data_IF_024129486167
#
_entry.id   IF_024129486167
#
_cell.length_a   1.000
_cell.length_b   1.000
_cell.length_c   1.000
_cell.angle_alpha   90.00
_cell.angle_beta   90.00
_cell.angle_gamma   90.00
#
_symmetry.space_group_name_H-M   'P 1'
#
loop_
_entity.id
_entity.type
_entity.pdbx_description
1 polymer ?
#
# COMPACT_ATOMS: atom_id res chain seq x y z
N UNK A 1 -5.06 25.69 4.31
CA UNK A 1 -5.39 25.11 6.17
C UNK A 1 -4.02 23.75 5.76
N UNK A 2 -2.99 24.29 7.12
CA UNK A 2 -2.64 23.04 7.20
C UNK A 2 -2.90 21.34 7.64
N UNK A 3 -2.43 20.50 7.07
CA UNK A 3 -3.24 19.50 7.44
C UNK A 3 -2.68 19.04 9.10
N UNK A 4 -3.63 18.39 10.00
CA UNK A 4 -3.12 18.30 11.20
C UNK A 4 -1.94 17.86 11.54
N UNK A 5 -1.66 16.12 10.72
CA UNK A 5 -0.49 15.49 10.77
C UNK A 5 0.56 16.35 10.53
N UNK A 6 0.43 17.41 9.88
CA UNK A 6 1.89 18.34 9.33
C UNK A 6 1.88 19.40 10.87
N UNK A 7 0.57 19.62 11.59
CA UNK A 7 0.89 20.33 12.51
C UNK A 7 1.29 19.87 13.98
N UNK A 8 1.30 18.37 13.77
CA UNK A 8 2.43 17.80 14.78
C UNK A 8 3.64 17.71 14.92
N UNK A 9 4.37 17.99 13.40
CA UNK A 9 5.42 18.19 13.04
C UNK A 9 6.08 19.55 13.98
N UNK A 10 6.37 19.47 14.96
CA UNK A 10 7.06 20.70 15.46
C UNK A 10 8.97 20.74 15.45
N UNK A 11 9.23 19.86 14.97
CA UNK A 11 10.04 20.33 13.75
C UNK A 11 11.05 19.21 12.59
N UNK A 12 10.13 19.96 11.70
CA UNK A 12 10.61 19.10 10.15
C UNK A 12 11.51 18.69 10.40
N UNK A 13 12.34 17.69 9.55
CA UNK A 13 13.69 17.22 9.56
C UNK A 13 14.19 18.07 8.15
N UNK A 14 13.50 18.57 7.32
CA UNK A 14 13.79 18.75 6.12
C UNK A 14 13.49 20.53 5.88
N UNK A 15 12.62 21.09 7.10
CA UNK A 15 11.29 22.09 6.30
C UNK A 15 11.77 23.21 6.98
N UNK A 16 12.49 24.30 6.43
CA UNK A 16 12.02 25.68 7.58
C UNK A 16 11.04 26.49 7.12
N UNK A 17 9.95 25.58 6.08
CA UNK A 17 9.55 26.11 5.93
C UNK A 17 8.04 25.02 5.97
N UNK A 18 6.73 25.15 6.11
CA UNK A 18 5.57 24.32 5.68
C UNK A 18 5.49 24.37 4.42
N UNK A 19 5.14 22.93 3.45
CA UNK A 19 4.90 22.92 2.45
C UNK A 19 3.50 23.30 2.11
N UNK A 20 3.67 24.03 0.47
CA UNK A 20 2.55 24.39 -0.27
C UNK A 20 1.53 22.92 -0.82
N UNK A 21 -0.31 22.99 -0.23
CA UNK A 21 -0.59 21.91 -0.38
C UNK A 21 -1.32 22.47 -1.83
N UNK A 22 -1.34 21.92 -3.08
CA UNK A 22 -1.86 21.44 -4.27
C UNK A 22 -2.96 20.36 -4.21
N UNK A 23 -4.76 20.71 -4.68
CA UNK A 23 -4.99 19.82 -5.03
C UNK A 23 -5.47 20.28 -7.07
N UNK A 24 -5.61 19.12 -7.62
CA UNK A 24 -5.16 19.11 -9.30
C UNK A 24 -6.54 18.34 -9.37
N UNK A 25 -7.40 18.76 -9.99
CA UNK A 25 -8.74 18.00 -10.81
C UNK A 25 -8.38 18.10 -12.34
N UNK A 26 -7.90 18.68 -13.04
CA UNK A 26 -7.62 18.91 -14.91
C UNK A 26 -5.89 18.57 -15.22
N UNK A 27 -5.83 18.10 -15.81
CA UNK A 27 -4.43 17.72 -16.73
C UNK A 27 -3.49 18.97 -16.89
N UNK A 28 -4.00 19.79 -17.41
CA UNK A 28 -2.92 21.07 -17.39
C UNK A 28 -2.32 22.04 -16.58
N UNK A 29 -3.41 22.03 -15.33
CA UNK A 29 -2.78 22.28 -13.84
C UNK A 29 -1.63 21.56 -13.25
N UNK A 30 -1.71 19.81 -13.56
CA UNK A 30 -0.51 19.48 -13.00
C UNK A 30 0.71 19.53 -14.38
N UNK A 31 0.35 19.73 -15.42
CA UNK A 31 1.53 19.90 -16.84
C UNK A 31 2.04 21.72 -16.01
N UNK A 32 1.79 22.24 -15.70
CA UNK A 32 2.76 23.46 -15.37
C UNK A 32 3.00 23.25 -14.20
N UNK A 33 2.58 22.81 -12.77
CA UNK A 33 3.15 22.40 -11.68
C UNK A 33 4.75 21.87 -11.61
N UNK A 34 4.09 20.41 -12.01
CA UNK A 34 5.11 19.32 -12.18
C UNK A 34 6.59 19.52 -12.54
N UNK A 35 6.69 20.53 -13.18
CA UNK A 35 7.61 19.89 -14.11
C UNK A 35 9.17 20.89 -13.18
N UNK A 36 8.60 22.17 -12.84
CA UNK A 36 9.22 23.31 -11.59
C UNK A 36 9.18 22.61 -10.51
N UNK A 37 8.67 21.40 -9.70
CA UNK A 37 8.83 21.04 -8.82
C UNK A 37 10.07 19.93 -8.49
N UNK A 38 10.17 19.32 -9.32
CA UNK A 38 11.35 18.49 -9.34
C UNK A 38 13.08 18.78 -10.14
N UNK A 39 12.48 19.71 -11.09
CA UNK A 39 13.79 20.69 -11.52
C UNK A 39 14.74 21.69 -10.58
N UNK A 40 14.01 21.82 -9.78
CA UNK A 40 14.75 22.72 -8.47
C UNK A 40 15.24 22.10 -7.27
N UNK A 41 15.21 20.64 -7.57
CA UNK A 41 15.54 20.17 -6.32
C UNK A 41 17.24 19.58 -6.64
N UNK A 42 17.64 19.92 -5.55
CA UNK A 42 19.36 19.25 -5.61
C UNK A 42 19.19 17.76 -5.58
N UNK A 43 20.69 17.04 -5.54
CA UNK A 43 20.66 15.55 -5.40
C UNK A 43 19.59 14.84 -4.83
N UNK A 44 19.89 15.08 -3.53
CA UNK A 44 19.29 15.04 -2.05
C UNK A 44 17.90 15.23 -2.02
N UNK A 45 17.28 16.32 -2.67
CA UNK A 45 15.89 17.01 -2.38
C UNK A 45 15.33 16.31 -3.84
N UNK A 46 15.76 14.61 -4.56
CA UNK A 46 14.76 14.83 -5.53
C UNK A 46 14.08 13.72 -5.01
N UNK A 47 13.79 13.15 -3.86
CA UNK A 47 13.03 12.11 -3.29
C UNK A 47 11.88 12.57 -3.04
N UNK A 48 11.07 12.28 -3.44
CA UNK A 48 9.38 12.32 -3.72
C UNK A 48 8.92 11.48 -2.61
N UNK A 49 7.52 11.82 -2.02
CA UNK A 49 6.90 11.03 -1.22
C UNK A 49 5.76 10.53 -2.44
N UNK A 50 5.43 9.29 -2.41
CA UNK A 50 4.10 9.01 -3.24
C UNK A 50 3.06 8.12 -2.13
N UNK A 51 1.96 8.48 -2.52
CA UNK A 51 1.01 7.34 -2.32
C UNK A 51 -0.71 7.33 -3.20
N UNK A 52 -0.74 6.68 -2.93
CA UNK A 52 -2.16 6.20 -3.81
C UNK A 52 -3.54 6.18 -3.29
N UNK A 53 -4.99 6.58 -4.07
CA UNK A 53 -6.07 6.20 -3.01
C UNK A 53 -6.84 6.03 -4.08
N UNK A 54 -7.48 4.90 -4.09
CA UNK A 54 -8.82 4.05 -4.97
C UNK A 54 -9.96 3.21 -4.17
N UNK A 55 -11.09 3.37 -4.63
CA UNK A 55 -12.37 3.13 -4.03
C UNK A 55 -11.73 1.40 -3.64
N UNK A 56 -12.25 1.12 -2.32
CA UNK A 56 -12.95 -0.87 -2.27
C UNK A 56 -13.68 -1.04 -2.83
N UNK A 57 -13.51 -2.21 -3.21
CA UNK A 57 -15.03 -2.76 -3.41
C UNK A 57 -14.66 -4.08 -3.59
N UNK A 58 -16.08 -4.47 -5.20
CA UNK A 58 -15.60 -5.79 -5.26
C UNK A 58 -14.77 -6.34 -6.12
N UNK A 59 -14.14 -5.45 -7.16
CA UNK A 59 -12.50 -4.75 -7.49
C UNK A 59 -11.92 -4.11 -6.74
N UNK A 60 -10.95 -4.15 -6.90
CA UNK A 60 -9.74 -3.63 -6.57
C UNK A 60 -9.95 -2.27 -7.75
N UNK A 61 -10.29 -0.86 -7.44
CA UNK A 61 -10.71 0.31 -8.23
C UNK A 61 -9.67 0.68 -8.71
N UNK A 62 -9.68 1.23 -9.82
CA UNK A 62 -8.32 2.52 -10.90
C UNK A 62 -7.75 3.13 -9.41
N UNK A 63 -6.51 3.25 -9.98
CA UNK A 63 -6.10 5.11 -8.68
C UNK A 63 -7.03 6.27 -9.07
N UNK A 64 -7.60 6.36 -8.10
CA UNK A 64 -8.38 7.70 -8.20
C UNK A 64 -7.80 8.85 -7.91
N UNK A 65 -6.81 8.64 -6.77
CA UNK A 65 -5.87 10.12 -6.49
C UNK A 65 -4.51 9.63 -6.64
N UNK A 66 -3.81 10.51 -6.60
CA UNK A 66 -2.15 10.47 -6.38
C UNK A 66 -1.80 11.62 -5.95
N UNK A 67 -0.93 11.41 -4.79
CA UNK A 67 0.03 11.93 -4.18
C UNK A 67 1.72 11.96 -4.18
N UNK A 68 1.78 13.45 -4.62
CA UNK A 68 3.30 13.47 -4.33
C UNK A 68 3.79 14.57 -3.64
N UNK A 69 4.55 14.83 -2.86
CA UNK A 69 5.04 15.37 -1.56
C UNK A 69 6.95 15.79 -2.10
N UNK A 70 7.27 17.02 -2.42
CA UNK A 70 8.79 17.46 -2.52
C UNK A 70 9.02 18.23 -1.03
N UNK A 71 10.05 18.94 -0.64
CA UNK A 71 10.01 18.88 0.56
C UNK A 71 9.78 21.11 0.48
N UNK A 72 9.16 21.14 -0.74
CA UNK A 72 8.14 22.19 -0.49
C UNK A 72 6.91 22.47 -1.02
N UNK A 73 6.42 21.27 -1.77
CA UNK A 73 5.11 20.87 -2.31
C UNK A 73 4.66 19.88 -2.18
N UNK A 74 2.87 19.69 -2.23
CA UNK A 74 2.56 18.31 -1.66
C UNK A 74 1.02 18.25 -3.36
N UNK A 75 1.42 17.73 -4.14
CA UNK A 75 0.22 17.76 -4.76
C UNK A 75 -0.87 16.47 -4.71
N UNK A 76 -1.98 16.33 -4.76
CA UNK A 76 -3.22 15.70 -4.44
C UNK A 76 -3.99 15.68 -5.73
N UNK A 77 -3.36 14.87 -6.88
CA UNK A 77 -3.76 14.80 -7.88
C UNK A 77 -5.04 14.03 -8.27
N UNK A 78 -6.29 13.94 -8.75
CA UNK A 78 -7.59 13.47 -8.85
C UNK A 78 -7.56 12.93 -10.38
N UNK A 79 -6.74 11.80 -10.26
CA UNK A 79 -6.39 10.82 -11.69
C UNK A 79 -8.04 10.25 -12.32
N UNK A 80 -8.75 10.35 -11.24
CA UNK A 80 -10.41 9.45 -11.80
C UNK A 80 -11.01 10.50 -12.69
N UNK A 81 -10.78 12.27 -12.89
CA UNK A 81 -11.14 13.34 -13.34
C UNK A 81 -10.41 13.50 -14.59
N UNK A 82 -9.60 12.84 -14.58
CA UNK A 82 -8.29 13.09 -16.18
C UNK A 82 -9.09 12.04 -17.07
N UNK A 83 -9.07 12.51 -18.14
CA UNK A 83 -8.99 11.51 -19.35
C UNK A 83 -7.70 10.54 -19.85
N UNK A 84 -6.61 11.39 -19.80
CA UNK A 84 -5.27 11.24 -19.63
C UNK A 84 -4.53 11.34 -18.50
N UNK A 85 -3.59 10.12 -18.14
CA UNK A 85 -2.23 10.43 -17.18
C UNK A 85 -1.67 11.95 -17.74
N UNK A 86 -1.11 12.55 -16.83
CA UNK A 86 -0.31 14.09 -17.62
C UNK A 86 0.68 13.50 -18.00
N UNK A 87 1.34 13.90 -19.09
CA UNK A 87 2.71 13.41 -19.16
C UNK A 87 4.17 13.67 -18.63
N UNK A 88 4.09 15.43 -17.86
CA UNK A 88 4.84 15.91 -16.44
C UNK A 88 4.37 14.51 -15.47
N UNK A 89 3.59 14.14 -14.94
CA UNK A 89 3.52 12.90 -13.92
C UNK A 89 3.93 11.67 -14.22
N UNK A 90 3.82 10.94 -15.43
CA UNK A 90 4.31 9.81 -16.18
C UNK A 90 5.32 9.80 -16.18
N UNK A 91 6.33 10.82 -16.33
CA UNK A 91 7.88 11.03 -16.32
C UNK A 91 8.37 10.94 -15.18
N UNK A 92 7.74 11.79 -14.33
CA UNK A 92 8.81 11.81 -12.86
C UNK A 92 8.32 10.22 -12.59
N UNK A 93 6.99 9.39 -12.78
CA UNK A 93 6.88 8.16 -12.19
C UNK A 93 8.20 7.47 -12.50
N UNK A 94 7.82 7.81 -14.66
CA UNK A 94 8.82 6.67 -14.81
C UNK A 94 10.74 6.61 -14.44
N UNK A 95 11.23 7.68 -14.72
CA UNK A 95 12.10 8.55 -14.05
C UNK A 95 13.07 7.50 -13.08
N UNK A 96 14.16 6.42 -13.10
CA UNK A 96 14.91 5.94 -11.98
C UNK A 96 15.41 6.80 -11.21
N UNK A 97 15.71 7.72 -11.87
CA UNK A 97 16.61 8.77 -10.71
C UNK A 97 16.19 10.27 -9.73
N UNK A 98 14.88 9.60 -9.72
CA UNK A 98 13.87 10.39 -9.02
C UNK A 98 13.07 9.37 -7.94
N UNK A 99 13.54 9.16 -6.82
CA UNK A 99 13.04 8.39 -6.04
C UNK A 99 11.85 8.34 -5.37
N UNK A 100 11.04 7.45 -5.46
CA UNK A 100 9.62 7.48 -4.95
C UNK A 100 9.46 6.77 -3.38
N UNK A 101 9.62 7.14 -2.52
CA UNK A 101 9.06 6.46 -1.12
C UNK A 101 7.83 6.18 -0.84
N UNK A 102 7.61 5.84 0.39
CA UNK A 102 6.85 4.78 0.44
C UNK A 102 6.70 3.74 1.46
N UNK A 103 5.28 2.93 2.43
CA UNK A 103 5.69 1.88 2.79
C UNK A 103 4.96 0.88 1.55
N UNK A 104 5.35 -0.27 1.78
CA UNK A 104 4.72 -1.11 0.81
C UNK A 104 4.82 -0.55 -1.14
N UNK A 105 5.78 0.76 -1.32
CA UNK A 105 5.61 1.46 -2.80
C UNK A 105 5.67 0.65 -3.74
N UNK A 106 6.17 -0.38 -3.54
CA UNK A 106 5.96 -1.64 -5.03
C UNK A 106 4.65 -2.03 -5.38
N UNK A 107 3.62 -1.79 -4.34
CA UNK A 107 2.48 -1.96 -5.25
C UNK A 107 2.00 -1.27 -5.55
N UNK A 108 2.16 0.03 -4.84
CA UNK A 108 1.40 1.15 -5.69
C UNK A 108 2.47 1.46 -6.76
N UNK A 109 3.40 1.22 -7.39
CA UNK A 109 4.47 1.41 -8.72
C UNK A 109 3.42 0.18 -9.54
N UNK A 110 3.39 -1.19 -8.45
CA UNK A 110 2.80 -2.43 -9.78
C UNK A 110 1.67 -1.86 -10.08
N UNK A 111 0.57 -0.77 -9.08
CA UNK A 111 -0.80 -0.58 -9.20
C UNK A 111 -0.41 0.52 -10.81
N UNK A 112 0.40 1.37 -10.60
CA UNK A 112 0.47 2.17 -11.53
C UNK A 112 0.37 1.71 -13.04
N UNK A 113 1.53 0.68 -13.06
CA UNK A 113 1.43 -0.18 -14.01
C UNK A 113 0.51 -0.64 -14.49
N UNK A 114 -0.26 -1.54 -13.44
CA UNK A 114 -2.00 -1.98 -14.02
C UNK A 114 -3.05 -1.16 -14.73
N UNK A 115 -2.59 0.06 -14.01
CA UNK A 115 -3.94 0.93 -14.07
C UNK A 115 -3.92 1.80 -15.22
N UNK A 116 -2.35 2.52 -15.62
CA UNK A 116 -1.71 2.93 -16.94
C UNK A 116 -0.90 2.85 -17.62
N UNK A 117 -0.11 1.21 -17.76
CA UNK A 117 0.42 1.05 -18.77
C UNK A 117 1.82 1.31 -18.47
N UNK A 118 2.48 2.48 -17.52
CA UNK A 118 3.91 3.11 -17.22
C UNK A 118 4.32 1.43 -16.88
N UNK A 119 5.68 1.76 -17.21
CA UNK A 119 6.86 1.20 -15.87
C UNK A 119 7.38 2.30 -15.27
N UNK A 120 6.46 2.47 -13.83
CA UNK A 120 7.28 3.02 -13.31
C UNK A 120 8.90 2.36 -12.39
N UNK A 121 9.85 3.47 -11.89
CA UNK A 121 10.62 3.82 -11.34
C UNK A 121 11.26 4.02 -9.97
N UNK A 122 12.07 3.64 -9.91
CA UNK A 122 13.03 4.44 -8.42
C UNK A 122 11.99 4.25 -6.83
N UNK A 123 11.40 3.09 -7.03
CA UNK A 123 10.68 2.60 -5.61
C UNK A 123 12.07 2.96 -4.62
N UNK A 124 11.62 3.35 -3.11
CA UNK A 124 12.64 3.01 -2.25
C UNK A 124 11.28 2.84 -1.07
N UNK A 125 11.48 1.67 -0.64
CA UNK A 125 11.08 1.24 0.70
C UNK A 125 11.41 1.60 1.80
N UNK A 126 10.20 2.18 2.59
CA UNK A 126 10.88 2.90 4.03
C UNK A 126 10.76 1.64 4.91
N UNK A 127 10.04 0.87 5.01
CA UNK A 127 10.63 -0.59 5.99
C UNK A 127 12.29 -1.10 5.37
N UNK A 128 12.11 -1.17 4.71
CA UNK A 128 13.89 -2.12 4.13
C UNK A 128 15.04 -0.51 4.68
N UNK A 129 14.62 0.64 4.34
CA UNK A 129 14.96 1.25 4.79
C UNK A 129 15.45 1.58 6.44
N UNK A 130 14.60 1.26 7.13
CA UNK A 130 14.31 0.90 8.61
C UNK A 130 15.15 0.02 8.70
N UNK A 131 15.09 -1.07 8.65
CA UNK A 131 15.58 -2.39 8.40
C UNK A 131 17.23 -1.94 8.34
N UNK A 132 17.43 -1.33 7.12
CA UNK A 132 19.13 -1.61 7.17
C UNK A 132 19.80 -1.17 8.02
N UNK A 133 19.19 0.60 8.31
CA UNK A 133 20.04 0.85 9.48
C UNK A 133 19.68 1.22 11.13
N UNK A 134 18.57 0.69 11.50
CA UNK A 134 18.06 0.44 12.55
C UNK A 134 17.40 -1.04 12.84
N UNK A 135 17.96 -1.95 12.61
CA UNK A 135 17.53 -3.33 12.66
C UNK A 135 17.11 -3.83 14.16
N UNK A 136 17.71 -2.84 15.18
CA UNK A 136 17.57 -3.52 16.55
C UNK A 136 16.19 -2.83 16.82
N UNK A 137 16.00 -1.52 16.45
CA UNK A 137 14.64 -1.20 17.05
C UNK A 137 13.46 -2.01 16.27
N UNK A 138 13.55 -2.33 15.22
CA UNK A 138 12.74 -3.01 14.51
C UNK A 138 12.58 -4.72 14.83
N UNK A 139 13.33 -5.81 15.29
CA UNK A 139 14.00 -6.61 15.88
C UNK A 139 12.79 -7.35 15.93
N UNK A 140 11.88 -7.07 16.46
CA UNK A 140 10.34 -7.65 16.31
C UNK A 140 9.27 -7.96 15.42
N UNK A 141 9.69 -7.01 14.20
CA UNK A 141 8.98 -7.39 13.04
C UNK A 141 9.15 -7.68 12.01
N UNK A 142 8.33 -9.10 11.79
CA UNK A 142 9.02 -9.93 11.08
C UNK A 142 8.38 -9.27 9.40
N UNK A 143 8.09 -8.72 9.00
CA UNK A 143 7.16 -8.05 7.88
C UNK A 143 7.43 -6.88 7.79
N UNK A 144 6.56 -5.94 6.46
CA UNK A 144 6.66 -4.55 7.05
C UNK A 144 6.10 -4.16 8.04
N UNK A 145 7.01 -2.76 7.90
CA UNK A 145 6.51 -2.08 9.57
C UNK A 145 5.51 -1.13 9.14
N UNK A 146 4.33 -0.62 9.45
CA UNK A 146 3.54 0.03 9.01
C UNK A 146 3.74 2.05 8.94
N UNK A 147 3.34 2.64 7.65
CA UNK A 147 3.45 3.79 8.48
C UNK A 147 3.40 4.56 9.91
N UNK A 148 2.20 4.00 10.33
CA UNK A 148 2.00 4.25 11.31
C UNK A 148 2.92 4.34 12.68
N UNK A 149 3.91 3.01 12.45
CA UNK A 149 5.16 2.35 13.28
C UNK A 149 6.22 2.99 13.31
N UNK A 150 6.68 3.13 11.65
CA UNK A 150 7.38 4.35 11.66
C UNK A 150 7.69 5.61 11.91
N UNK A 151 6.40 6.60 11.68
CA UNK A 151 6.00 7.99 12.24
C UNK A 151 6.03 7.86 14.15
N UNK A 152 5.59 6.63 14.50
CA UNK A 152 5.38 6.62 16.23
C UNK A 152 7.42 6.87 16.31
N UNK A 153 8.29 5.96 15.54
CA UNK A 153 9.68 5.40 15.55
C UNK A 153 10.14 6.48 15.76
N UNK A 154 10.05 7.45 14.11
CA UNK A 154 11.36 8.45 14.27
C UNK A 154 10.47 9.87 14.33
N UNK A 155 9.56 9.99 14.17
CA UNK A 155 9.00 11.48 14.06
C UNK A 155 7.96 11.66 15.45
N UNK A 156 8.01 10.66 16.53
CA UNK A 156 7.04 10.75 17.59
C UNK A 156 5.68 11.24 17.06
N UNK A 157 4.97 10.75 16.06
CA UNK A 157 3.64 11.18 15.62
C UNK A 157 2.39 10.21 15.51
N UNK A 158 1.52 9.73 15.83
CA UNK A 158 0.74 9.09 15.55
C UNK A 158 -0.02 9.23 14.95
N UNK A 159 -0.15 8.65 13.50
CA UNK A 159 -1.02 8.87 12.32
C UNK A 159 -2.40 8.26 12.81
N UNK A 160 -3.29 8.71 12.80
CA UNK A 160 -4.78 8.50 12.97
C UNK A 160 -5.17 7.71 11.26
N UNK A 161 -5.60 6.72 11.44
CA UNK A 161 -5.89 5.76 10.52
C UNK A 161 -7.85 5.63 10.12
N UNK A 162 -8.24 7.12 10.41
CA UNK A 162 -9.72 7.16 10.71
C UNK A 162 -10.22 6.62 9.12
N UNK A 163 -11.79 6.62 9.76
CA UNK A 163 -12.57 6.43 8.43
C UNK A 163 -12.43 7.22 6.87
N UNK A 164 -11.52 8.21 6.49
CA UNK A 164 -11.25 8.53 5.60
C UNK A 164 -10.77 7.32 4.25
N UNK A 165 -9.85 6.64 5.16
CA UNK A 165 -8.94 5.86 3.94
C UNK A 165 -9.77 5.09 3.44
N UNK A 166 -11.37 4.77 3.96
CA UNK A 166 -12.44 3.60 3.04
C UNK A 166 -13.17 4.67 2.30
N UNK A 167 -13.34 5.93 2.38
CA UNK A 167 -14.29 7.20 1.88
C UNK A 167 -14.13 7.27 0.44
N UNK A 168 -15.10 7.37 -0.76
CA UNK A 168 -15.34 7.24 -1.89
C UNK A 168 -13.97 8.24 -2.47
N UNK A 169 -13.09 7.91 -2.93
CA UNK A 169 -12.24 8.60 -3.65
C UNK A 169 -12.13 9.46 -5.16
N UNK A 170 -13.79 8.73 -5.52
CA UNK A 170 -14.24 9.06 -7.04
C UNK A 170 -15.07 10.29 -6.94
N UNK A 171 -15.43 10.65 -5.32
CA UNK A 171 -16.40 11.60 -5.55
C UNK A 171 -15.25 13.44 -5.78
N UNK A 172 -16.25 14.06 -6.23
CA UNK A 172 -15.59 15.47 -6.90
C UNK A 172 -16.99 16.25 -5.89
N UNK A 173 -16.20 17.88 -5.84
CA UNK A 173 -14.55 17.96 -4.82
C UNK A 173 -14.39 16.33 -4.25
N UNK A 174 -13.16 16.50 -4.21
CA UNK A 174 -12.90 15.64 -2.62
C UNK A 174 -12.75 16.96 -1.51
N UNK A 175 -13.28 16.07 -0.26
CA UNK A 175 -13.43 16.57 0.94
C UNK A 175 -12.29 17.14 1.49
N UNK A 176 -12.43 18.56 2.75
CA UNK A 176 -10.71 18.83 2.72
C UNK A 176 -10.26 17.48 3.79
N UNK A 177 -11.35 16.82 4.50
CA UNK A 177 -10.61 15.60 4.87
C UNK A 177 -9.74 14.51 4.20
N UNK A 178 -9.98 14.63 3.19
CA UNK A 178 -9.99 13.84 2.45
C UNK A 178 -8.44 14.08 1.74
N UNK A 179 -8.31 15.76 1.21
CA UNK A 179 -7.50 16.22 0.63
C UNK A 179 -6.07 15.90 1.76
N UNK A 180 -6.36 16.11 2.87
CA UNK A 180 -5.98 16.53 3.81
C UNK A 180 -4.73 15.26 4.23
N UNK A 181 -5.92 13.83 4.49
CA UNK A 181 -5.32 12.81 4.28
C UNK A 181 -4.41 12.24 3.65
N UNK A 182 -5.01 12.51 2.37
CA UNK A 182 -3.92 12.21 1.41
C UNK A 182 -2.76 12.73 1.06
N UNK A 183 -2.39 13.94 1.37
CA UNK A 183 -1.50 15.23 1.55
C UNK A 183 -0.11 14.47 2.79
N UNK A 184 -0.94 13.81 4.17
CA UNK A 184 0.01 13.49 4.83
C UNK A 184 0.22 12.41 4.55
N UNK A 185 0.14 11.37 4.24
CA UNK A 185 0.50 9.75 4.05
C UNK A 185 1.97 10.21 3.10
N UNK A 186 1.71 11.02 1.94
CA UNK A 186 2.73 11.42 1.21
C UNK A 186 3.89 12.27 1.59
N UNK A 187 3.42 13.39 2.28
CA UNK A 187 4.33 14.11 3.09
C UNK A 187 5.09 13.44 4.05
N UNK A 188 4.74 12.44 4.71
CA UNK A 188 4.92 11.82 6.08
C UNK A 188 6.06 10.85 5.31
N UNK A 189 6.03 10.38 4.34
CA UNK A 189 6.58 9.26 4.23
C UNK A 189 7.87 9.65 3.20
N UNK A 190 7.76 11.09 2.78
CA UNK A 190 9.17 11.93 2.82
C UNK A 190 10.08 12.10 4.11
N UNK A 191 9.24 12.85 4.65
CA UNK A 191 9.97 13.00 6.14
C UNK A 191 10.70 11.86 6.70
N UNK A 192 9.55 10.34 6.96
CA UNK A 192 10.78 9.37 7.50
C UNK A 192 12.21 8.89 6.53
N UNK A 193 12.12 9.44 5.14
CA UNK A 193 13.46 8.84 4.53
C UNK A 193 14.26 9.95 5.15
N UNK A 194 14.19 10.74 5.38
CA UNK A 194 15.20 11.98 6.36
C UNK A 194 15.34 11.82 7.78
N UNK A 195 14.09 11.76 8.14
CA UNK A 195 14.49 10.90 10.13
C UNK A 195 15.21 9.66 10.17
N UNK A 196 15.03 8.92 9.07
CA UNK A 196 15.55 7.09 9.18
C UNK A 196 17.10 7.49 8.86
N UNK A 197 17.94 8.23 7.77
CA UNK A 197 18.81 8.65 7.13
C UNK A 197 19.41 9.48 8.40
N UNK A 198 19.08 10.64 9.01
CA UNK A 198 19.89 11.41 9.99
C UNK A 198 20.02 10.51 11.02
N UNK A 199 19.01 9.34 11.69
CA UNK A 199 19.30 9.04 12.63
C UNK A 199 20.45 7.88 12.59
N UNK A 200 20.83 7.53 11.12
CA UNK A 200 21.68 6.94 11.05
C UNK A 200 23.16 7.15 11.08
N UNK A 201 23.20 8.75 10.67
CA UNK A 201 24.21 9.56 10.17
C UNK A 201 24.62 9.78 11.41
N UNK A 202 23.45 9.92 12.60
CA UNK A 202 24.04 10.55 14.27
C UNK A 202 24.43 9.52 14.85
N UNK A 203 24.21 7.50 14.24
CA UNK A 203 25.00 7.03 15.13
C UNK A 203 26.30 6.56 14.61
N UNK A 204 27.07 7.16 13.45
CA UNK A 204 27.70 6.76 12.14
C UNK A 204 27.61 5.30 12.09
N UNK A 205 26.29 5.05 11.71
CA UNK A 205 25.86 3.80 10.87
C UNK A 205 25.85 3.73 9.51
N UNK A 206 25.89 5.00 9.37
CA UNK A 206 26.10 5.01 7.31
C UNK A 206 26.55 6.57 7.29
N UNK A 207 28.28 6.43 6.26
CA UNK A 207 28.15 7.74 5.82
C UNK A 207 27.25 8.61 4.69
N UNK A 208 27.95 9.73 4.69
CA UNK A 208 27.10 10.73 3.57
C UNK A 208 27.30 10.33 2.26
N UNK A 209 28.16 9.66 1.75
CA UNK A 209 29.14 8.79 0.50
C UNK A 209 27.58 7.90 0.88
N UNK A 210 27.59 6.42 1.20
CA UNK A 210 26.51 5.48 1.70
C UNK A 210 24.91 6.14 1.43
N UNK A 211 24.71 7.64 1.98
CA UNK A 211 23.72 7.74 2.12
C UNK A 211 23.43 8.09 0.52
N UNK A 212 24.26 8.63 -0.34
CA UNK A 212 24.15 9.19 -1.79
C UNK A 212 24.05 7.93 -2.57
N UNK A 213 24.85 6.67 -2.34
CA UNK A 213 24.78 5.68 -2.55
C UNK A 213 23.02 5.22 -2.91
N UNK A 214 22.82 5.10 -1.96
CA UNK A 214 21.19 4.33 -1.33
C UNK A 214 20.29 5.34 -2.08
N UNK A 215 20.93 6.25 -2.56
CA UNK A 215 19.97 7.34 -3.20
C UNK A 215 19.84 6.79 -4.90
N UNK A 216 21.09 6.76 -5.07
CA UNK A 216 21.35 6.67 -6.36
C UNK A 216 21.01 4.55 -6.68
N UNK A 217 21.17 4.04 -5.73
CA UNK A 217 20.65 2.99 -6.10
C UNK A 217 19.38 2.29 -6.04
N UNK A 218 18.36 3.30 -6.01
CA UNK A 218 17.15 3.26 -5.95
C UNK A 218 16.79 1.82 -6.81
N UNK A 219 16.13 0.99 -6.41
CA UNK A 219 17.01 -0.54 -7.08
C UNK A 219 16.04 -0.04 -9.17
N UNK A 220 16.83 0.12 -9.74
CA UNK A 220 16.14 -0.42 -11.22
C UNK A 220 15.42 -1.79 -11.34
N UNK A 221 14.01 -1.22 -11.45
CA UNK A 221 12.93 -1.86 -11.77
C UNK A 221 13.24 -3.75 -11.38
N UNK A 222 13.68 -4.95 -10.38
CA UNK A 222 13.12 -5.75 -10.65
C UNK A 222 12.05 -6.36 -10.58
N UNK A 223 10.88 -5.84 -11.20
CA UNK A 223 9.91 -6.86 -10.98
C UNK A 223 10.53 -8.09 -11.77
N UNK A 224 11.61 -8.59 -11.48
CA UNK A 224 11.82 -9.90 -11.20
C UNK A 224 11.59 -10.85 -9.94
N UNK A 225 10.56 -11.39 -10.81
CA UNK A 225 10.36 -11.94 -9.01
C UNK A 225 11.95 -13.13 -8.77
N UNK A 226 12.18 -13.21 -7.32
CA UNK A 226 13.16 -13.64 -7.36
C UNK A 226 13.09 -14.97 -7.94
N UNK A 227 14.62 -14.95 -8.91
CA UNK A 227 14.68 -16.74 -9.36
C UNK A 227 14.45 -17.11 -8.97
N UNK A 228 13.94 -18.59 -8.11
CA UNK A 228 13.89 -19.28 -7.20
C UNK A 228 15.06 -20.12 -8.18
N UNK A 229 15.93 -20.39 -7.13
CA UNK A 229 17.13 -21.59 -7.90
C UNK A 229 15.87 -22.74 -7.80
N UNK A 230 16.33 -24.28 -8.45
CA UNK A 230 15.40 -24.46 -8.08
C UNK A 230 15.62 -25.81 -7.27
N UNK A 231 15.34 -25.43 -5.87
CA UNK A 231 15.49 -25.99 -4.56
C UNK A 231 14.30 -26.40 -4.76
N UNK A 232 13.40 -26.96 -4.39
CA UNK A 232 12.17 -27.90 -4.09
C UNK A 232 12.16 -26.63 -2.87
N UNK A 233 10.90 -25.70 -3.63
CA UNK A 233 10.52 -24.52 -2.91
C UNK A 233 9.55 -25.33 -1.35
N UNK A 234 9.68 -24.61 -0.43
CA UNK A 234 8.75 -25.28 0.70
C UNK A 234 7.58 -24.32 0.23
N UNK A 235 6.57 -25.37 0.50
CA UNK A 235 4.69 -24.56 0.11
C UNK A 235 4.55 -23.18 0.41
N UNK A 236 4.04 -22.36 -0.35
CA UNK A 236 3.63 -20.71 0.10
C UNK A 236 2.92 -20.68 1.38
N UNK A 237 2.62 -19.79 1.78
CA UNK A 237 1.87 -20.03 3.28
C UNK A 237 0.35 -20.29 3.03
N UNK A 238 -0.10 -19.82 2.00
CA UNK A 238 -1.44 -20.13 1.91
C UNK A 238 -1.84 -21.64 1.40
N UNK A 239 -0.98 -22.40 0.88
CA UNK A 239 -0.98 -23.73 0.26
C UNK A 239 -0.88 -24.66 1.38
N UNK A 240 0.01 -24.40 3.00
CA UNK A 240 0.74 -24.84 4.03
C UNK A 240 -0.83 -24.53 5.03
N UNK A 241 -1.33 -23.43 4.56
CA UNK A 241 -2.88 -23.03 5.83
C UNK A 241 -4.05 -24.15 5.40
N UNK A 242 -4.09 -24.15 3.68
CA UNK A 242 -4.95 -24.70 2.85
C UNK A 242 -4.55 -26.09 3.28
N UNK A 243 -3.70 -26.60 3.43
CA UNK A 243 -3.62 -27.99 3.36
C UNK A 243 -3.56 -28.65 5.07
N UNK A 244 -3.14 -27.70 6.00
CA UNK A 244 -3.59 -27.88 7.48
C UNK A 244 -5.23 -27.74 7.16
N UNK A 245 -6.15 -26.88 6.80
CA UNK A 245 -7.37 -26.62 7.07
C UNK A 245 -7.69 -28.30 6.43
N UNK A 246 -8.16 -28.62 5.22
CA UNK A 246 -7.97 -29.67 5.03
C UNK A 246 -8.00 -30.97 5.93
N UNK A 247 -7.10 -31.32 6.85
CA UNK A 247 -6.48 -32.01 7.75
C UNK A 247 -7.11 -32.23 9.01
N UNK A 248 -8.62 -31.06 8.88
CA UNK A 248 -9.49 -30.46 10.18
C UNK A 248 -8.99 -29.45 11.13
N UNK A 249 -7.55 -28.26 11.05
CA UNK A 249 -7.74 -27.18 11.58
C UNK A 249 -8.28 -26.45 11.27
N UNK A 250 -9.24 -25.63 12.21
CA UNK A 250 -10.08 -24.84 12.16
C UNK A 250 -8.96 -22.87 11.71
N UNK A 251 -10.19 -22.23 11.36
CA UNK A 251 -9.94 -20.76 10.91
C UNK A 251 -9.16 -20.50 12.33
N UNK A 252 -9.41 -20.54 13.66
CA UNK A 252 -8.81 -20.08 14.62
C UNK A 252 -7.74 -20.61 15.20
N UNK A 253 -7.83 -22.16 14.88
CA UNK A 253 -6.19 -22.72 15.24
C UNK A 253 -5.25 -22.15 14.41
N UNK A 254 -5.41 -22.10 13.38
CA UNK A 254 -4.15 -21.53 11.98
C UNK A 254 -3.94 -20.02 12.34
N UNK A 255 -4.55 -19.54 12.91
CA UNK A 255 -4.78 -18.04 12.96
C UNK A 255 -3.77 -17.73 14.29
N UNK A 256 -3.86 -18.47 15.43
CA UNK A 256 -3.22 -19.36 17.12
C UNK A 256 -1.71 -19.27 16.71
N UNK A 257 -1.63 -20.89 15.91
CA UNK A 257 -0.59 -21.21 15.73
C UNK A 257 0.22 -20.36 14.75
N UNK A 258 0.07 -19.90 13.90
CA UNK A 258 0.72 -18.65 13.42
C UNK A 258 0.75 -17.24 13.44
N UNK A 259 -0.12 -16.60 14.64
CA UNK A 259 -0.17 -15.55 15.55
C UNK A 259 -0.45 -14.42 14.63
N UNK A 260 -1.40 -14.70 13.68
CA UNK A 260 -2.34 -14.28 12.39
C UNK A 260 -3.32 -13.71 13.04
N UNK A 261 -4.08 -12.80 12.50
CA UNK A 261 -5.55 -12.32 12.85
C UNK A 261 -6.27 -13.50 11.69
N UNK A 262 -7.31 -13.85 12.39
CA UNK A 262 -8.44 -15.18 11.91
C UNK A 262 -8.57 -14.42 10.39
N UNK A 263 -9.00 -13.17 10.37
CA UNK A 263 -9.03 -12.65 8.96
C UNK A 263 -7.97 -13.39 7.71
N UNK A 264 -6.95 -12.87 8.12
CA UNK A 264 -5.46 -13.21 7.53
C UNK A 264 -5.39 -14.91 7.50
N UNK A 265 -5.76 -15.64 8.43
CA UNK A 265 -6.21 -17.09 8.06
C UNK A 265 -7.23 -17.33 6.81
N UNK A 266 -8.15 -16.91 7.14
CA UNK A 266 -9.15 -16.99 6.14
C UNK A 266 -8.85 -16.49 4.56
N UNK A 267 -8.03 -15.31 4.35
CA UNK A 267 -7.71 -14.96 3.32
C UNK A 267 -6.61 -16.48 2.52
N UNK A 268 -5.86 -17.06 3.27
CA UNK A 268 -4.93 -17.94 3.17
C UNK A 268 -5.35 -19.03 2.50
N UNK A 269 -6.93 -19.09 2.88
CA UNK A 269 -7.72 -20.32 2.15
C UNK A 269 -8.05 -19.62 1.01
N UNK A 270 -9.22 -18.58 1.52
CA UNK A 270 -9.75 -18.45 0.18
C UNK A 270 -8.90 -18.14 -1.14
N UNK A 271 -7.65 -17.58 -0.83
CA UNK A 271 -6.68 -17.66 -1.92
C UNK A 271 -6.09 -19.10 -2.54
N UNK A 272 -6.05 -19.74 -1.42
CA UNK A 272 -5.42 -21.28 -1.76
C UNK A 272 -6.71 -22.12 -2.62
N UNK A 273 -8.03 -21.81 -2.45
CA UNK A 273 -9.08 -22.12 -2.85
C UNK A 273 -9.48 -21.64 -4.35
N UNK A 274 -9.31 -20.22 -4.43
CA UNK A 274 -9.07 -19.43 -5.71
C UNK A 274 -8.24 -19.91 -7.05
N UNK A 275 -6.64 -20.48 -6.13
CA UNK A 275 -5.86 -20.99 -7.03
C UNK A 275 -5.55 -22.65 -7.33
N UNK A 276 -6.46 -22.88 -6.70
CA UNK A 276 -6.70 -24.34 -6.80
C UNK A 276 -6.67 -24.86 -8.15
N UNK A 277 -6.54 -25.97 -8.97
CA UNK A 277 -6.73 -26.22 -10.24
C UNK A 277 -7.94 -27.10 -10.47
N UNK A 278 -8.36 -27.90 -8.97
CA UNK A 278 -8.90 -28.80 -8.68
C UNK A 278 -10.36 -27.53 -7.98
N UNK A 279 -11.58 -27.95 -8.24
CA UNK A 279 -12.83 -27.71 -7.92
C UNK A 279 -12.84 -28.11 -6.50
N UNK A 280 -13.46 -27.44 -5.73
CA UNK A 280 -13.98 -28.15 -4.08
C UNK A 280 -15.33 -29.18 -4.64
N UNK A 281 -15.42 -30.32 -4.22
CA UNK A 281 -16.47 -31.43 -4.65
C UNK A 281 -17.98 -31.13 -3.30
N UNK A 282 -18.57 -30.27 -4.90
CA UNK A 282 -19.86 -30.47 -3.90
C UNK A 282 -20.35 -30.99 -3.22
N UNK A 283 -20.88 -30.55 -1.96
CA UNK A 283 -21.67 -31.71 -1.03
C UNK A 283 -20.10 -32.40 -0.06
N UNK A 284 -19.20 -32.23 -0.33
CA UNK A 284 -17.98 -32.82 0.52
C UNK A 284 -17.94 -31.86 1.55
N UNK A 285 -17.44 -32.49 2.66
CA UNK A 285 -17.17 -31.90 4.46
C UNK A 285 -16.28 -30.38 3.82
N UNK A 286 -15.34 -30.45 3.23
CA UNK A 286 -14.70 -29.21 2.90
C UNK A 286 -15.25 -28.06 2.44
N UNK A 287 -16.80 -28.81 1.37
CA UNK A 287 -17.70 -27.67 0.48
C UNK A 287 -17.98 -27.03 1.95
N UNK A 288 -19.18 -27.84 2.67
CA UNK A 288 -19.78 -27.68 4.12
C UNK A 288 -19.10 -26.27 4.99
N UNK A 289 -17.82 -26.96 5.36
CA UNK A 289 -16.41 -26.10 6.16
C UNK A 289 -16.52 -24.87 5.60
N UNK A 290 -16.16 -25.01 4.43
CA UNK A 290 -16.01 -23.35 3.79
C UNK A 290 -17.17 -22.50 3.82
N UNK A 291 -18.76 -23.10 3.45
CA UNK A 291 -19.60 -22.35 3.22
C UNK A 291 -20.04 -21.78 4.71
N UNK A 292 -19.77 -22.68 5.47
CA UNK A 292 -20.23 -22.02 7.20
C UNK A 292 -19.24 -21.23 7.62
N UNK A 293 -18.23 -21.42 7.26
CA UNK A 293 -17.13 -20.47 7.91
C UNK A 293 -16.99 -19.21 7.31
N UNK A 294 -17.29 -19.17 5.75
CA UNK A 294 -16.95 -17.83 5.23
C UNK A 294 -18.24 -17.49 4.88
N UNK A 295 -19.89 -18.08 5.53
CA UNK A 295 -21.09 -16.93 5.21
C UNK A 295 -21.27 -16.21 7.40
N UNK A 296 -20.11 -16.40 8.20
CA UNK A 296 -19.88 -15.64 9.24
C UNK A 296 -19.49 -14.27 8.74
N UNK A 297 -20.15 -13.27 9.71
CA UNK A 297 -19.90 -11.83 9.24
C UNK A 297 -18.50 -11.34 9.22
N UNK A 298 -17.51 -12.08 9.82
CA UNK A 298 -16.24 -11.66 10.21
C UNK A 298 -15.57 -11.98 8.40
N UNK A 299 -15.92 -13.04 8.13
CA UNK A 299 -15.67 -13.70 6.79
C UNK A 299 -16.13 -12.83 5.50
N UNK A 300 -17.28 -12.18 5.65
CA UNK A 300 -17.71 -11.65 4.51
C UNK A 300 -17.06 -10.89 3.69
N UNK A 301 -15.99 -9.60 4.16
CA UNK A 301 -15.42 -9.11 2.94
C UNK A 301 -14.29 -10.33 2.61
N UNK A 302 -13.87 -11.10 2.94
CA UNK A 302 -13.10 -12.11 2.52
C UNK A 302 -13.87 -12.50 1.18
N UNK A 303 -14.83 -12.89 1.58
CA UNK A 303 -15.87 -13.64 0.53
C UNK A 303 -15.76 -12.64 -0.41
N UNK A 304 -16.21 -11.84 -0.58
CA UNK A 304 -16.56 -10.53 -1.22
C UNK A 304 -15.61 -10.79 -2.20
N UNK A 305 -14.22 -10.58 -1.63
CA UNK A 305 -13.00 -9.80 -2.30
C UNK A 305 -12.58 -11.11 -2.98
N UNK A 306 -13.44 -12.55 -2.44
CA UNK A 306 -12.23 -13.77 -3.40
C UNK A 306 -13.66 -14.67 -4.14
N UNK A 307 -14.91 -13.27 -4.32
CA UNK A 307 -16.34 -14.09 -5.07
C UNK A 307 -15.87 -14.63 -5.85
N UNK A 308 -15.09 -14.37 -6.87
CA UNK A 308 -15.00 -15.40 -8.11
C UNK A 308 -14.09 -16.66 -8.23
N UNK A 309 -13.16 -17.00 -7.08
CA UNK A 309 -12.88 -18.18 -6.85
C UNK A 309 -13.58 -18.96 -6.43
N UNK A 310 -14.81 -18.72 -5.49
CA UNK A 310 -15.42 -19.14 -4.77
C UNK A 310 -16.64 -19.76 -5.79
N UNK A 311 -17.34 -18.81 -6.79
CA UNK A 311 -18.10 -19.44 -7.84
C UNK A 311 -17.38 -20.09 -8.72
N UNK A 312 -15.97 -20.24 -9.11
CA UNK A 312 -15.27 -21.13 -10.01
C UNK A 312 -15.37 -22.29 -9.19
N UNK A 313 -15.66 -22.24 -8.10
CA UNK A 313 -15.29 -24.07 -7.45
C UNK A 313 -16.61 -23.92 -6.80
N UNK A 314 -17.69 -23.47 -7.14
CA UNK A 314 -18.84 -23.72 -6.88
C UNK A 314 -19.25 -24.08 -5.72
N UNK A 315 -18.67 -23.03 -4.48
CA UNK A 315 -18.83 -22.79 -3.23
C UNK A 315 -19.66 -22.15 -2.70
N UNK A 316 -20.22 -20.85 -3.60
CA UNK A 316 -21.35 -20.09 -3.65
C UNK A 316 -21.65 -19.69 -4.60
N UNK A 317 -22.43 -19.81 -5.46
CA UNK A 317 -23.50 -18.73 -6.56
C UNK A 317 -23.33 -17.75 -6.43
N UNK A 318 -23.59 -17.39 -7.64
CA UNK A 318 -23.68 -15.67 -7.59
C UNK A 318 -25.09 -15.02 -7.06
N UNK A 319 -25.62 -15.25 -7.04
CA UNK A 319 -26.98 -15.26 -6.03
C UNK A 319 -26.59 -15.13 -4.68
N UNK A 320 -25.89 -15.68 -4.09
CA UNK A 320 -25.44 -16.19 -2.70
C UNK A 320 -24.56 -15.29 -2.67
N UNK A 321 -23.61 -14.70 -3.67
CA UNK A 321 -22.64 -14.14 -3.23
C UNK A 321 -23.10 -12.87 -3.09
N UNK A 322 -24.65 -12.35 -3.89
CA UNK A 322 -24.91 -11.12 -4.05
C UNK A 322 -25.60 -10.98 -2.87
N UNK A 323 -26.34 -11.71 -2.85
CA UNK A 323 -26.46 -11.67 -0.78
C UNK A 323 -25.74 -11.55 0.69
N UNK A 324 -24.49 -11.96 0.54
CA UNK A 324 -23.74 -11.55 1.12
C UNK A 324 -23.27 -10.57 1.06
N UNK A 325 -22.69 -9.84 -0.10
CA UNK A 325 -22.82 -8.51 -0.66
C UNK A 325 -23.39 -7.52 0.10
N UNK A 326 -25.03 -7.69 -0.13
CA UNK A 326 -25.93 -6.81 0.19
C UNK A 326 -25.97 -6.76 1.61
N UNK A 327 -25.41 -7.67 2.71
CA UNK A 327 -25.50 -8.07 3.92
C UNK A 327 -24.24 -7.07 4.20
N UNK A 328 -23.31 -7.54 3.59
CA UNK A 328 -22.19 -6.61 3.77
C UNK A 328 -21.87 -5.35 4.34
N UNK A 329 -22.92 -4.54 2.83
CA UNK A 329 -23.09 -2.61 2.46
C UNK A 329 -24.08 -2.37 3.78
N UNK A 330 -25.29 -3.56 4.32
CA UNK A 330 -25.94 -2.86 5.21
C UNK A 330 -25.55 -2.98 6.36
N UNK A 331 -24.89 -3.46 6.77
CA UNK A 331 -23.73 -3.61 8.08
C UNK A 331 -22.62 -2.51 8.42
N UNK A 332 -22.09 -1.60 7.41
CA UNK A 332 -21.50 -0.74 7.54
C UNK A 332 -22.51 0.73 7.24
N UNK A 333 -23.77 0.83 6.96
CA UNK A 333 -24.62 2.43 7.30
C UNK A 333 -24.98 1.89 8.73
#
# INVERSE_FOLDING_TARGET
>A
TIPKAMQAFQQPTLAYQVPRLHYFTEVNEVENALPDAVANTGTIERIIGLDLEWNFGLSVGKTAVLQLATAFDIYVIQLSKMRNLPNSLASILTDPHIPKTGVAIHQDLAKLHRDFGLIPAGGLELSRLAWRFDAERWQNHRFLISLRDLCKGYLAVDLDKGATRISSWTQTPLSNEQIEYAASDAYVSLELVHAILLHAYRRNAITLNEIRACMQEAPHNRLRKPQRSHSMSAPLAHQRAWEAWKQGASLQELALEKHIRLTTAGTYIAKAVQESPNPVEHGSETWHRLRAEYSAADMRPITVRYAHGFARHGVFNYAELHQILHAFRMAQT
#
